data_IF_631655636354
#
_entry.id   IF_631655636354
#
_cell.length_a   1.000
_cell.length_b   1.000
_cell.length_c   1.000
_cell.angle_alpha   90.00
_cell.angle_beta   90.00
_cell.angle_gamma   90.00
#
_symmetry.space_group_name_H-M   'P 1'
#
loop_
_entity.id
_entity.type
_entity.pdbx_description
1 polymer ?
#
# COMPACT_ATOMS: atom_id res chain seq x y z
N UNK A 1 -20.52 13.43 2.57
CA UNK A 1 -20.55 13.01 3.78
C UNK A 1 -18.99 13.27 3.99
N UNK A 2 -18.29 13.70 5.32
CA UNK A 2 -17.16 13.99 5.75
C UNK A 2 -16.90 13.28 6.00
N UNK A 3 -15.43 12.58 6.03
CA UNK A 3 -15.03 11.78 6.82
C UNK A 3 -14.75 12.45 8.24
N UNK A 4 -14.81 11.00 8.64
CA UNK A 4 -15.00 11.32 10.83
C UNK A 4 -13.27 12.27 10.79
N UNK A 5 -13.74 13.14 11.55
CA UNK A 5 -12.65 13.82 12.10
C UNK A 5 -12.15 15.42 10.94
N UNK A 6 -12.74 15.06 9.50
CA UNK A 6 -12.15 16.25 8.44
C UNK A 6 -12.96 17.51 9.10
N UNK A 7 -14.19 17.55 9.61
CA UNK A 7 -14.31 19.00 10.44
C UNK A 7 -13.42 19.64 11.40
N UNK A 8 -12.82 19.15 12.26
CA UNK A 8 -12.00 19.48 13.44
C UNK A 8 -10.41 19.91 12.98
N UNK A 9 -10.11 19.57 11.56
CA UNK A 9 -8.94 19.70 10.47
C UNK A 9 -9.12 20.77 9.69
N UNK A 10 -11.09 21.46 9.50
CA UNK A 10 -11.04 22.36 8.92
C UNK A 10 -10.96 21.92 7.04
N UNK A 11 -11.14 20.15 7.23
CA UNK A 11 -11.24 20.01 5.77
C UNK A 11 -12.38 20.42 4.63
N UNK A 12 -11.90 20.26 3.36
CA UNK A 12 -12.86 20.75 2.60
C UNK A 12 -13.75 19.02 2.16
N UNK A 13 -14.58 19.11 1.17
CA UNK A 13 -14.68 17.69 0.87
C UNK A 13 -14.06 17.24 -0.41
N UNK A 14 -13.19 18.58 -1.00
CA UNK A 14 -12.78 17.89 -1.88
C UNK A 14 -11.26 17.16 -1.07
N UNK A 15 -10.91 18.00 -0.36
CA UNK A 15 -9.66 17.66 0.28
C UNK A 15 -9.67 16.08 1.04
N UNK A 16 -11.15 15.75 1.05
CA UNK A 16 -11.59 14.02 1.72
C UNK A 16 -11.23 13.08 1.07
N UNK A 17 -11.88 13.67 -0.63
CA UNK A 17 -12.21 12.61 -1.50
C UNK A 17 -10.44 12.38 -1.83
N UNK A 18 -9.72 14.05 -1.86
CA UNK A 18 -8.00 13.33 -2.03
C UNK A 18 -7.66 12.43 -1.57
N UNK A 19 -7.77 12.80 0.02
CA UNK A 19 -7.19 12.17 1.00
C UNK A 19 -7.29 10.02 0.53
N UNK A 20 -8.97 10.03 0.81
CA UNK A 20 -9.46 9.10 0.02
C UNK A 20 -8.74 8.36 -1.25
N UNK A 21 -8.54 8.49 -2.26
CA UNK A 21 -7.86 8.48 -3.63
C UNK A 21 -6.42 8.25 -3.27
N UNK A 22 -6.17 8.95 -2.25
CA UNK A 22 -4.33 8.76 -2.23
C UNK A 22 -4.11 8.00 -1.56
N UNK A 23 -5.10 7.38 -0.67
CA UNK A 23 -4.87 5.83 0.78
C UNK A 23 -4.80 4.37 -0.01
N UNK A 24 -6.21 4.74 -1.28
CA UNK A 24 -6.31 3.71 -1.86
C UNK A 24 -5.19 3.47 -3.12
N UNK A 25 -4.87 4.79 -3.76
CA UNK A 25 -3.65 4.32 -4.88
C UNK A 25 -2.71 4.00 -4.16
N UNK A 26 -2.19 4.44 -3.28
CA UNK A 26 -1.05 4.41 -2.06
C UNK A 26 -1.01 2.36 -2.10
N UNK A 27 -2.10 1.89 -1.22
CA UNK A 27 -2.37 0.57 -1.08
C UNK A 27 -2.48 -0.49 -2.34
N UNK A 28 -2.75 0.34 -3.40
CA UNK A 28 -3.28 -0.83 -4.82
C UNK A 28 -1.77 -1.22 -5.32
N UNK A 29 -0.92 0.18 -5.80
CA UNK A 29 0.62 0.25 -5.91
C UNK A 29 1.56 -0.84 -4.97
N UNK A 30 1.20 -0.82 -3.78
CA UNK A 30 1.68 -1.55 -2.80
C UNK A 30 1.33 -3.53 -3.67
N UNK A 31 -0.02 -3.28 -3.48
CA UNK A 31 -0.72 -4.64 -3.69
C UNK A 31 0.07 -5.07 -5.18
N UNK A 32 -0.03 -4.42 -6.75
CA UNK A 32 0.36 -4.54 -7.34
C UNK A 32 1.65 -5.21 -7.33
N UNK A 33 2.47 -3.92 -6.85
CA UNK A 33 4.01 -4.25 -6.18
C UNK A 33 4.72 -5.32 -5.93
N UNK A 34 3.85 -5.95 -4.74
CA UNK A 34 3.89 -7.64 -4.33
C UNK A 34 3.85 -8.50 -4.65
N UNK A 35 2.20 -8.28 -5.75
CA UNK A 35 2.25 -9.75 -6.79
C UNK A 35 3.06 -9.91 -7.86
N UNK A 36 3.88 -8.41 -8.53
CA UNK A 36 4.66 -8.77 -9.51
C UNK A 36 6.28 -9.25 -8.64
N UNK A 37 6.46 -8.99 -7.61
CA UNK A 37 7.80 -9.57 -6.93
C UNK A 37 7.75 -10.85 -6.45
N UNK A 38 6.33 -11.19 -5.89
CA UNK A 38 6.38 -12.65 -5.73
C UNK A 38 6.37 -13.64 -6.83
N UNK A 39 5.53 -13.00 -7.81
CA UNK A 39 5.74 -13.80 -8.75
C UNK A 39 7.11 -13.94 -9.95
N UNK A 40 7.77 -12.66 -9.98
CA UNK A 40 8.90 -13.13 -10.42
C UNK A 40 9.90 -13.49 -9.90
N UNK A 41 10.06 -13.96 -8.38
CA UNK A 41 10.86 -14.25 -7.74
C UNK A 41 10.34 -15.58 -7.96
N UNK A 42 8.80 -16.29 -8.23
CA UNK A 42 8.71 -17.65 -8.29
C UNK A 42 9.13 -17.96 -9.71
N UNK A 43 9.86 -17.56 -10.72
CA UNK A 43 9.91 -17.82 -11.78
C UNK A 43 11.85 -18.07 -11.83
N UNK A 44 12.25 -17.33 -11.07
CA UNK A 44 13.41 -18.18 -11.37
C UNK A 44 13.93 -19.51 -10.92
N UNK A 45 15.12 -19.91 -11.48
CA UNK A 45 15.49 -21.48 -11.23
C UNK A 45 15.61 -21.99 -9.62
N UNK A 46 15.62 -21.00 -9.21
CA UNK A 46 15.80 -21.45 -7.60
C UNK A 46 14.95 -20.42 -6.60
N UNK A 47 13.90 -20.29 -6.33
CA UNK A 47 12.94 -19.36 -5.38
C UNK A 47 13.55 -19.08 -4.12
N UNK A 48 13.39 -17.90 -3.86
CA UNK A 48 13.96 -17.73 -2.34
C UNK A 48 12.84 -17.47 -1.80
N UNK A 49 12.65 -18.60 -1.11
CA UNK A 49 11.13 -18.75 -0.54
C UNK A 49 10.88 -17.95 0.85
N UNK A 50 11.88 -17.62 1.51
CA UNK A 50 12.13 -16.62 2.46
C UNK A 50 12.01 -15.54 2.29
N UNK A 51 11.93 -14.74 1.25
CA UNK A 51 11.66 -13.69 0.45
C UNK A 51 10.00 -13.77 0.19
N UNK A 52 9.45 -14.80 -0.61
CA UNK A 52 8.19 -14.61 -1.00
C UNK A 52 7.37 -14.87 -0.13
N UNK A 53 7.94 -15.46 1.36
CA UNK A 53 6.75 -15.73 2.24
C UNK A 53 7.16 -13.99 2.78
N UNK A 54 7.83 -13.14 2.96
CA UNK A 54 8.06 -12.17 3.42
C UNK A 54 6.81 -11.08 2.65
N UNK A 55 6.64 -11.19 1.36
CA UNK A 55 6.25 -10.60 0.39
C UNK A 55 5.03 -10.88 0.71
N UNK A 56 4.24 -12.03 1.10
CA UNK A 56 2.92 -12.59 0.78
C UNK A 56 2.40 -12.09 2.00
N UNK A 57 3.24 -12.08 2.99
CA UNK A 57 2.72 -11.81 4.31
C UNK A 57 2.72 -10.07 4.65
N UNK A 58 3.15 -9.33 4.02
CA UNK A 58 3.06 -7.76 3.45
C UNK A 58 1.89 -7.99 2.61
N UNK A 59 1.32 -8.65 1.39
CA UNK A 59 0.17 -8.24 0.70
C UNK A 59 -0.64 -8.64 1.56
N UNK A 60 -0.66 -9.91 2.48
CA UNK A 60 -2.12 -9.84 3.69
C UNK A 60 -2.01 -8.84 4.29
N UNK A 61 -1.21 -7.90 4.70
CA UNK A 61 -1.39 -6.92 5.88
C UNK A 61 -1.96 -6.04 5.18
N UNK A 62 -1.85 -5.74 3.80
CA UNK A 62 -2.27 -4.40 3.03
C UNK A 62 -3.44 -5.04 2.67
N UNK A 63 -3.52 -6.17 2.59
CA UNK A 63 -5.09 -6.46 2.50
C UNK A 63 -6.18 -6.35 3.93
N UNK A 64 -5.54 -6.53 4.95
CA UNK A 64 -6.42 -6.19 6.20
C UNK A 64 -6.66 -4.49 6.13
N UNK A 65 -5.66 -3.90 5.97
CA UNK A 65 -5.70 -2.47 5.95
C UNK A 65 -6.64 -2.34 5.03
N UNK A 66 -6.50 -2.56 3.78
CA UNK A 66 -7.49 -1.71 2.72
C UNK A 66 -8.80 -2.43 3.15
N UNK A 67 -9.48 -3.87 3.71
CA UNK A 67 -10.81 -4.33 4.31
C UNK A 67 -10.72 -3.30 5.37
N UNK A 68 -10.30 -2.72 6.05
CA UNK A 68 -10.55 -2.32 7.93
C UNK A 68 -10.45 -1.10 7.29
N UNK A 69 -9.77 -0.13 6.25
CA UNK A 69 -9.92 1.64 6.22
C UNK A 69 -10.87 1.88 6.20
N UNK A 70 -12.35 1.71 5.53
CA UNK A 70 -13.82 2.47 5.05
C UNK A 70 -14.18 2.84 6.73
N UNK A 71 -14.40 4.29 6.83
CA UNK A 71 -15.13 4.86 7.58
C UNK A 71 -14.24 5.01 8.47
N UNK A 72 -13.09 4.86 8.55
CA UNK A 72 -11.76 5.31 9.37
C UNK A 72 -12.51 7.18 9.43
N UNK A 73 -11.16 7.17 10.86
CA UNK A 73 -10.83 8.74 10.58
C UNK A 73 -9.88 9.19 9.71
N UNK A 74 -10.02 10.55 9.38
CA UNK A 74 -8.43 11.28 8.92
C UNK A 74 -7.44 10.82 9.26
N UNK A 75 -6.87 10.87 10.10
CA UNK A 75 -5.63 10.52 10.80
C UNK A 75 -5.27 9.18 10.28
N UNK A 76 -6.47 8.29 10.19
CA UNK A 76 -5.92 6.78 10.40
C UNK A 76 -5.27 6.66 8.56
N UNK A 77 -6.26 7.12 7.25
CA UNK A 77 -5.74 7.58 6.04
C UNK A 77 -4.87 8.29 6.13
N UNK A 78 -4.31 9.61 6.81
CA UNK A 78 -2.81 9.92 6.62
C UNK A 78 -1.75 8.95 6.81
N UNK A 79 -1.96 7.84 7.98
CA UNK A 79 -1.08 7.43 8.61
C UNK A 79 -0.88 6.08 7.30
N UNK A 80 -1.97 5.47 6.67
CA UNK A 80 -1.97 4.15 6.03
C UNK A 80 -1.19 5.27 4.60
N UNK A 81 -1.39 6.48 4.37
CA UNK A 81 -0.07 6.91 3.15
C UNK A 81 1.10 6.71 3.46
N UNK A 82 1.63 7.42 4.73
CA UNK A 82 2.45 7.72 5.39
C UNK A 82 3.51 6.35 5.30
N UNK A 83 2.79 5.51 5.85
CA UNK A 83 3.31 4.14 6.52
C UNK A 83 3.41 3.30 5.19
N UNK A 84 2.44 3.26 4.03
CA UNK A 84 2.29 2.27 3.27
C UNK A 84 3.40 2.81 1.80
N UNK A 85 3.49 4.47 1.72
CA UNK A 85 3.79 5.18 0.52
C UNK A 85 5.49 5.16 1.26
N UNK A 86 5.72 4.85 2.36
CA UNK A 86 7.50 4.49 2.97
C UNK A 86 7.92 3.33 2.14
N UNK A 87 6.62 2.01 2.29
CA UNK A 87 7.32 0.75 1.79
C UNK A 87 7.39 0.79 0.20
N UNK A 88 6.34 1.22 -0.23
CA UNK A 88 6.26 1.35 -1.81
C UNK A 88 7.79 2.14 -1.96
N UNK A 89 8.34 3.21 -1.46
CA UNK A 89 9.70 3.90 -1.52
C UNK A 89 10.90 2.48 -1.31
N UNK A 90 11.03 1.84 -0.52
CA UNK A 90 11.86 0.86 0.04
C UNK A 90 11.52 -0.19 -0.89
N UNK A 91 10.57 -0.89 -1.31
CA UNK A 91 10.43 -1.69 -2.50
C UNK A 91 10.88 -1.30 -3.96
N UNK A 92 11.12 0.32 -4.12
CA UNK A 92 11.16 0.55 -5.58
C UNK A 92 12.69 0.17 -6.08
N UNK A 93 13.70 -0.10 -5.28
CA UNK A 93 15.04 -0.38 -5.88
C UNK A 93 15.11 -2.10 -6.37
N UNK A 94 13.69 -2.61 -5.56
CA UNK A 94 13.95 -4.27 -5.71
C UNK A 94 13.41 -4.25 -6.85
N UNK A 95 12.41 -3.71 -7.00
CA UNK A 95 11.66 -3.73 -8.24
C UNK A 95 12.51 -3.69 -9.72
N UNK A 96 13.20 -2.78 -9.28
CA UNK A 96 14.37 -1.98 -10.40
C UNK A 96 15.21 -2.87 -10.71
N UNK A 97 15.50 -3.95 -9.90
CA UNK A 97 16.30 -5.39 -9.82
C UNK A 97 15.69 -6.31 -10.45
N UNK A 98 14.46 -6.10 -10.62
CA UNK A 98 13.49 -7.40 -11.23
C UNK A 98 13.03 -7.02 -12.64
N UNK A 99 13.10 -6.12 -12.88
CA UNK A 99 12.75 -5.58 -14.31
C UNK A 99 14.07 -5.34 -15.27
N UNK A 100 14.94 -5.30 -14.45
CA UNK A 100 16.61 -5.04 -15.09
C UNK A 100 17.34 -6.51 -15.89
N UNK A 101 16.01 -7.72 -15.36
CA UNK A 101 16.49 -9.09 -15.73
C UNK A 101 15.75 -9.74 -17.22
#
# INVERSE_FOLDING_TARGET
MFLTGAEALGMTHRQCLDLLESAEDTLDFLTSTLTYLIHAEGQHTRPNAALIAEWEALDQEVFEVQYSLPGSDVKVYQQVIETYGQRNRELRPVVDRYMAK
#
